data_IF_507457945463
#
_entry.id   IF_507457945463
#
_cell.length_a   1.000
_cell.length_b   1.000
_cell.length_c   1.000
_cell.angle_alpha   90.00
_cell.angle_beta   90.00
_cell.angle_gamma   90.00
#
_symmetry.space_group_name_H-M   'P 1'
#
loop_
_entity.id
_entity.type
_entity.pdbx_description
1 polymer ?
#
# COMPACT_ATOMS: atom_id res chain seq x y z
N UNK A 1 3.11 -18.67 -36.46
CA UNK A 1 2.16 -17.89 -36.44
C UNK A 1 1.90 -17.04 -35.80
N UNK A 2 1.69 -15.53 -36.12
CA UNK A 2 2.02 -14.73 -35.76
C UNK A 2 0.79 -14.05 -34.48
N UNK A 3 0.61 -14.35 -33.42
CA UNK A 3 -0.50 -13.68 -32.88
C UNK A 3 -0.19 -12.10 -32.85
N UNK A 4 -0.73 -11.09 -33.54
CA UNK A 4 -1.02 -9.60 -33.73
C UNK A 4 -1.81 -9.64 -32.43
N UNK A 5 -1.52 -9.19 -31.26
CA UNK A 5 -2.42 -9.10 -30.32
C UNK A 5 -3.06 -7.38 -30.33
N UNK A 6 -4.34 -7.01 -30.82
CA UNK A 6 -4.80 -5.68 -31.06
C UNK A 6 -5.27 -5.57 -30.07
N UNK A 7 -4.56 -6.07 -28.81
CA UNK A 7 -4.98 -5.22 -27.06
C UNK A 7 -3.68 -4.30 -26.67
N UNK A 8 -4.27 -3.44 -26.16
CA UNK A 8 -3.71 -2.30 -25.42
C UNK A 8 -2.46 -2.82 -24.55
N UNK A 9 -0.93 -2.52 -25.12
CA UNK A 9 -0.21 -3.23 -24.16
C UNK A 9 0.16 -1.94 -23.01
N UNK A 10 1.07 -2.01 -21.83
CA UNK A 10 2.16 -1.53 -21.16
C UNK A 10 3.26 -2.34 -21.41
N UNK A 11 4.09 -2.05 -22.52
CA UNK A 11 5.64 -2.59 -22.59
C UNK A 11 6.46 -1.25 -23.34
N UNK A 12 7.49 -1.41 -22.85
CA UNK A 12 8.74 -0.46 -23.00
C UNK A 12 9.12 -0.53 -24.57
N UNK A 13 8.70 0.45 -25.50
CA UNK A 13 8.88 0.40 -26.56
C UNK A 13 10.04 -0.52 -27.59
N UNK A 14 10.96 -0.64 -26.87
CA UNK A 14 12.31 -1.23 -27.55
C UNK A 14 12.24 -3.07 -27.35
N UNK A 15 11.09 -2.67 -26.39
CA UNK A 15 10.85 -4.51 -26.18
C UNK A 15 9.40 -5.09 -27.27
N UNK A 16 8.88 -3.95 -28.23
CA UNK A 16 7.61 -3.94 -28.73
C UNK A 16 7.41 -5.27 -30.02
N UNK A 17 8.71 -4.96 -30.65
CA UNK A 17 9.02 -5.76 -31.55
C UNK A 17 9.22 -7.77 -31.32
N UNK A 18 10.60 -7.76 -30.49
CA UNK A 18 10.83 -8.78 -29.58
C UNK A 18 9.68 -9.57 -29.14
N UNK A 19 8.34 -8.82 -28.53
CA UNK A 19 6.92 -9.29 -28.11
C UNK A 19 5.85 -9.68 -29.10
N UNK A 20 6.42 -9.15 -30.43
CA UNK A 20 5.27 -9.44 -31.69
C UNK A 20 6.26 -10.38 -32.27
N UNK A 21 7.32 -10.81 -32.46
CA UNK A 21 8.15 -11.65 -33.15
C UNK A 21 8.79 -12.85 -32.32
N UNK A 22 7.80 -13.23 -31.82
CA UNK A 22 8.37 -14.24 -31.01
C UNK A 22 9.33 -15.88 -31.98
N UNK A 23 10.62 -15.93 -31.54
CA UNK A 23 10.84 -17.39 -31.76
C UNK A 23 10.38 -18.16 -31.19
N UNK A 24 10.59 -19.38 -31.75
CA UNK A 24 10.11 -20.52 -30.66
C UNK A 24 11.37 -21.17 -29.92
N UNK A 25 10.83 -20.96 -28.82
CA UNK A 25 12.28 -21.09 -27.65
C UNK A 25 11.32 -22.48 -26.94
N UNK A 26 12.69 -23.96 -27.06
CA UNK A 26 12.25 -25.49 -26.56
C UNK A 26 11.86 -24.96 -25.46
N UNK A 27 10.86 -26.04 -24.61
CA UNK A 27 9.76 -25.90 -23.51
C UNK A 27 10.78 -26.34 -22.49
N UNK A 28 11.00 -25.44 -22.15
CA UNK A 28 12.25 -25.69 -20.11
C UNK A 28 10.36 -25.52 -19.55
N UNK A 29 9.74 -26.06 -18.33
CA UNK A 29 8.89 -26.61 -17.67
C UNK A 29 9.28 -25.39 -16.53
N UNK A 30 9.48 -23.92 -16.77
CA UNK A 30 9.47 -23.10 -15.12
C UNK A 30 7.92 -23.41 -14.81
N UNK A 31 8.00 -24.14 -13.90
CA UNK A 31 6.68 -23.57 -12.81
C UNK A 31 7.36 -22.17 -11.85
N UNK A 32 6.93 -20.84 -12.66
CA UNK A 32 7.00 -19.85 -11.74
C UNK A 32 6.26 -19.85 -10.88
N UNK A 33 5.45 -20.53 -10.24
CA UNK A 33 4.21 -20.21 -8.67
C UNK A 33 4.76 -20.21 -7.53
N UNK A 34 6.02 -20.42 -7.39
CA UNK A 34 6.92 -20.61 -5.97
C UNK A 34 7.58 -19.71 -5.64
N UNK A 35 7.03 -18.65 -4.85
CA UNK A 35 8.20 -18.22 -3.54
C UNK A 35 9.22 -18.63 -2.92
N UNK A 36 10.53 -18.71 -3.13
CA UNK A 36 11.15 -18.88 -2.02
C UNK A 36 11.70 -17.82 -0.71
N UNK A 37 11.86 -18.45 0.42
CA UNK A 37 11.55 -17.98 1.91
C UNK A 37 13.67 -17.69 2.02
N UNK A 38 14.23 -16.29 2.13
CA UNK A 38 15.08 -16.19 2.55
C UNK A 38 15.22 -15.77 3.60
N UNK A 39 15.50 -16.04 4.76
CA UNK A 39 15.74 -14.88 6.04
C UNK A 39 14.24 -14.26 6.61
N UNK A 40 13.01 -15.07 6.31
CA UNK A 40 11.98 -14.58 6.53
C UNK A 40 11.42 -13.46 5.72
N UNK A 41 12.10 -13.54 4.47
CA UNK A 41 11.87 -12.85 2.99
C UNK A 41 11.28 -13.84 2.08
N UNK A 42 9.76 -13.08 1.93
CA UNK A 42 9.39 -14.01 0.47
C UNK A 42 9.72 -13.73 -0.72
N UNK A 43 11.06 -14.40 -1.47
CA UNK A 43 11.13 -13.78 -2.58
C UNK A 43 10.09 -14.07 -3.60
N UNK A 44 9.85 -13.33 -4.61
CA UNK A 44 8.43 -13.74 -6.09
C UNK A 44 9.34 -13.23 -7.03
N UNK A 45 9.37 -13.89 -7.66
CA UNK A 45 10.07 -13.66 -9.36
C UNK A 45 8.69 -13.00 -10.31
N UNK A 46 9.43 -11.48 -10.47
CA UNK A 46 8.71 -11.20 -11.64
C UNK A 46 9.28 -11.00 -13.19
N UNK A 47 9.34 -11.80 -14.08
CA UNK A 47 10.49 -11.63 -15.16
C UNK A 47 9.34 -11.65 -16.39
N UNK A 48 10.34 -11.41 -17.24
CA UNK A 48 9.79 -10.97 -18.60
C UNK A 48 8.48 -10.72 -18.90
N UNK A 49 7.65 -11.33 -20.52
CA UNK A 49 6.22 -10.66 -20.58
C UNK A 49 5.42 -10.50 -20.17
N UNK A 50 4.77 -9.40 -19.13
CA UNK A 50 3.60 -9.81 -18.19
C UNK A 50 2.50 -10.42 -19.07
N UNK A 51 1.75 -11.14 -18.63
CA UNK A 51 0.08 -11.69 -19.27
C UNK A 51 -0.91 -12.25 -18.39
N UNK A 52 -2.09 -11.72 -18.47
CA UNK A 52 -3.51 -11.99 -18.26
C UNK A 52 -3.62 -13.77 -17.73
N UNK A 53 -3.17 -14.19 -18.85
CA UNK A 53 -2.80 -15.97 -18.70
C UNK A 53 -1.74 -16.37 -18.98
N UNK A 54 -1.53 -17.30 -18.06
CA UNK A 54 -0.61 -18.23 -18.35
C UNK A 54 -0.09 -18.58 -19.82
N UNK A 55 0.61 -18.27 -20.47
CA UNK A 55 0.73 -18.89 -22.20
C UNK A 55 2.05 -19.44 -22.48
N UNK A 56 2.08 -20.86 -22.06
CA UNK A 56 3.45 -22.57 -21.90
C UNK A 56 4.27 -21.88 -22.82
N UNK A 57 4.70 -21.29 -23.36
CA UNK A 57 5.53 -21.30 -25.14
C UNK A 57 6.77 -20.04 -24.78
N UNK A 58 6.37 -19.01 -23.50
CA UNK A 58 6.82 -17.97 -23.70
C UNK A 58 7.59 -17.24 -22.08
N UNK A 59 9.23 -16.66 -22.07
CA UNK A 59 9.44 -16.51 -20.65
C UNK A 59 8.65 -15.26 -20.34
N UNK A 60 7.23 -15.94 -19.63
CA UNK A 60 6.37 -15.30 -19.35
C UNK A 60 5.83 -15.51 -17.97
N UNK A 61 5.70 -13.74 -17.28
CA UNK A 61 4.61 -14.17 -15.93
C UNK A 61 3.65 -13.22 -16.18
N UNK A 62 2.41 -14.40 -15.73
CA UNK A 62 0.68 -14.00 -15.71
C UNK A 62 0.78 -13.56 -14.34
N UNK A 63 -0.33 -12.30 -14.23
CA UNK A 63 -1.07 -11.62 -13.18
C UNK A 63 -1.76 -12.84 -11.72
N UNK A 64 -2.26 -13.51 -12.47
CA UNK A 64 -2.64 -14.75 -11.63
C UNK A 64 -1.84 -15.64 -10.42
N UNK A 65 -0.50 -15.94 -11.29
CA UNK A 65 0.48 -16.43 -10.40
C UNK A 65 1.23 -15.34 -9.78
N UNK A 66 1.40 -14.18 -9.69
CA UNK A 66 1.77 -13.27 -8.38
C UNK A 66 0.43 -13.11 -8.24
N UNK A 67 -0.38 -12.97 -8.05
CA UNK A 67 -1.34 -12.68 -7.14
C UNK A 67 -1.36 -13.87 -6.59
N UNK A 68 -1.58 -15.49 -6.60
CA UNK A 68 -1.48 -16.13 -5.68
C UNK A 68 -0.26 -16.72 -4.56
N UNK A 69 0.85 -15.97 -5.30
CA UNK A 69 2.24 -15.84 -4.63
C UNK A 69 2.22 -15.08 -3.26
N UNK A 70 2.04 -14.01 -3.71
CA UNK A 70 1.42 -12.46 -2.86
C UNK A 70 0.70 -12.90 -1.53
N UNK A 71 -0.87 -13.34 -2.28
CA UNK A 71 -1.47 -14.12 -1.20
C UNK A 71 -1.34 -15.26 -0.16
N UNK A 72 -0.34 -16.22 -0.69
CA UNK A 72 0.18 -17.18 0.51
C UNK A 72 1.31 -16.63 1.19
N UNK A 73 2.35 -15.70 0.90
CA UNK A 73 3.47 -15.53 1.07
C UNK A 73 2.25 -14.62 2.34
N UNK A 74 1.59 -13.72 1.75
CA UNK A 74 0.80 -12.63 3.31
C UNK A 74 0.20 -13.86 4.23
N UNK A 75 -0.26 -15.13 3.78
CA UNK A 75 -0.86 -15.72 5.37
C UNK A 75 0.04 -16.73 5.59
N UNK A 76 1.60 -17.13 5.02
CA UNK A 76 2.84 -17.55 5.71
C UNK A 76 3.44 -17.23 6.83
N UNK A 77 3.10 -18.41 7.97
CA UNK A 77 3.72 -17.61 9.24
C UNK A 77 5.07 -17.45 8.91
N UNK A 78 5.64 -17.48 8.72
CA UNK A 78 7.32 -18.09 8.35
C UNK A 78 8.25 -16.78 7.58
N UNK A 79 7.08 -15.76 6.77
CA UNK A 79 7.10 -14.78 5.99
C UNK A 79 6.93 -13.53 6.81
N UNK A 80 8.06 -12.64 6.93
CA UNK A 80 7.68 -11.62 7.39
C UNK A 80 7.57 -10.55 7.05
N UNK A 81 8.37 -10.67 5.26
CA UNK A 81 8.85 -9.68 4.51
C UNK A 81 8.07 -10.08 3.21
N UNK A 82 7.71 -9.40 1.88
CA UNK A 82 7.61 -9.52 0.28
C UNK A 82 8.82 -8.96 -0.17
N UNK A 83 9.67 -9.51 -0.98
CA UNK A 83 10.50 -8.76 -2.09
C UNK A 83 10.07 -9.15 -3.78
N UNK A 84 9.16 -8.20 -4.26
CA UNK A 84 9.30 -8.79 -6.03
C UNK A 84 10.32 -8.75 -6.44
N UNK A 85 10.90 -9.46 -7.21
CA UNK A 85 12.44 -9.53 -7.57
C UNK A 85 11.73 -9.06 -9.21
N UNK A 86 12.54 -7.86 -9.76
CA UNK A 86 11.67 -7.51 -11.20
C UNK A 86 12.86 -7.45 -12.06
N UNK A 87 12.28 -8.27 -13.65
CA UNK A 87 13.28 -8.36 -14.29
C UNK A 87 11.90 -8.04 -15.68
N UNK A 88 11.36 -6.84 -16.14
CA UNK A 88 9.97 -7.07 -16.91
C UNK A 88 9.92 -6.11 -17.79
N UNK A 89 9.73 -6.22 -19.29
CA UNK A 89 9.56 -4.56 -19.92
C UNK A 89 8.26 -4.24 -20.03
N UNK A 90 7.50 -5.15 -18.78
CA UNK A 90 6.04 -4.89 -18.78
C UNK A 90 4.93 -5.54 -19.20
N UNK A 91 4.04 -5.68 -19.91
CA UNK A 91 2.86 -6.52 -20.94
C UNK A 91 1.72 -6.43 -20.84
N UNK A 92 0.63 -6.62 -20.60
CA UNK A 92 -0.79 -6.58 -21.21
C UNK A 92 -1.49 -5.49 -20.07
N UNK A 93 -2.66 -5.24 -20.24
CA UNK A 93 -3.42 -4.37 -19.73
C UNK A 93 -4.45 -5.02 -18.42
N UNK A 94 -4.80 -6.21 -19.59
CA UNK A 94 -5.88 -6.36 -18.69
C UNK A 94 -5.69 -7.50 -17.77
N UNK A 95 -6.29 -6.71 -16.24
CA UNK A 95 -6.49 -7.38 -14.73
C UNK A 95 -4.85 -6.86 -14.15
N UNK A 96 -4.33 -5.69 -14.96
CA UNK A 96 -3.02 -5.36 -14.08
C UNK A 96 -3.58 -4.54 -13.28
N UNK A 97 -4.63 -4.06 -13.18
CA UNK A 97 -4.88 -2.64 -12.28
C UNK A 97 -5.48 -3.45 -11.18
N UNK A 98 -6.27 -4.59 -10.96
CA UNK A 98 -6.89 -5.57 -10.10
C UNK A 98 -5.67 -6.18 -9.39
N UNK A 99 -4.73 -6.58 -9.74
CA UNK A 99 -3.43 -6.63 -9.16
C UNK A 99 -2.29 -5.64 -8.52
N UNK A 100 -2.73 -4.73 -8.97
CA UNK A 100 -1.67 -3.60 -8.49
C UNK A 100 -2.22 -3.15 -7.38
N UNK A 101 -3.89 -2.70 -7.42
CA UNK A 101 -4.44 -2.40 -6.29
C UNK A 101 -4.54 -3.42 -5.26
N UNK A 102 -4.35 -4.69 -5.59
CA UNK A 102 -4.57 -5.66 -4.41
C UNK A 102 -3.17 -5.57 -3.45
N UNK A 103 -2.17 -5.66 -4.00
CA UNK A 103 -0.40 -5.36 -3.51
C UNK A 103 -0.91 -4.07 -2.77
N UNK A 104 -0.78 -2.79 -3.35
CA UNK A 104 -1.01 -1.65 -2.56
C UNK A 104 -1.54 -2.13 -1.32
N UNK A 105 -3.12 -2.39 -1.39
CA UNK A 105 -4.22 -2.59 -0.48
C UNK A 105 -3.36 -3.84 0.98
N UNK A 106 -2.47 -4.64 0.17
CA UNK A 106 -1.59 -5.78 1.52
C UNK A 106 -0.50 -5.21 2.02
N UNK A 107 0.55 -4.13 1.50
CA UNK A 107 1.46 -3.79 2.02
C UNK A 107 1.44 -3.30 3.31
N UNK A 108 0.02 -2.99 4.04
CA UNK A 108 0.03 -2.55 5.42
C UNK A 108 -0.17 -3.76 6.79
N UNK A 109 -0.12 -5.27 6.03
CA UNK A 109 -0.16 -6.29 6.63
C UNK A 109 1.07 -6.93 6.42
N UNK A 110 2.01 -6.60 5.52
CA UNK A 110 3.04 -7.28 5.53
C UNK A 110 3.85 -6.32 4.88
N UNK A 111 5.06 -5.69 4.93
CA UNK A 111 6.02 -5.05 3.84
C UNK A 111 6.28 -5.59 2.74
N UNK A 112 5.69 -5.02 1.43
CA UNK A 112 6.03 -5.63 0.04
C UNK A 112 6.89 -4.45 -0.16
N UNK A 113 8.45 -5.56 -0.96
CA UNK A 113 9.52 -4.59 -1.60
C UNK A 113 9.29 -5.05 -3.16
N UNK A 114 9.62 -3.82 -4.08
CA UNK A 114 10.05 -4.31 -4.99
C UNK A 114 11.32 -3.90 -5.39
N UNK A 115 12.30 -4.81 -6.16
CA UNK A 115 13.48 -5.13 -6.79
C UNK A 115 13.81 -4.96 -8.11
N UNK A 116 14.09 -3.43 -8.91
CA UNK A 116 14.22 -3.52 -10.00
C UNK A 116 15.91 -4.21 -10.82
N UNK A 117 15.45 -5.46 -10.12
CA UNK A 117 16.94 -6.04 -10.63
C UNK A 117 17.99 -5.73 -12.07
N UNK A 118 16.66 -5.66 -13.51
CA UNK A 118 17.35 -5.31 -14.45
C UNK A 118 16.29 -3.99 -15.05
N UNK A 119 15.32 -4.11 -15.39
CA UNK A 119 14.16 -3.71 -15.94
C UNK A 119 13.03 -3.80 -15.12
N UNK A 120 11.74 -2.56 -14.56
CA UNK A 120 10.77 -2.55 -14.28
C UNK A 120 10.11 -1.43 -14.93
N UNK A 121 9.27 -2.09 -16.35
CA UNK A 121 9.29 -1.04 -17.12
C UNK A 121 8.09 -1.00 -17.72
N UNK A 122 7.15 0.02 -17.88
CA UNK A 122 5.61 -0.13 -17.87
C UNK A 122 4.21 -0.99 -16.99
N UNK A 123 3.96 -1.77 -17.30
CA UNK A 123 3.18 -2.87 -16.28
C UNK A 123 3.70 -3.25 -15.37
N UNK A 124 5.02 -3.74 -15.84
CA UNK A 124 5.94 -4.04 -14.01
C UNK A 124 6.28 -2.92 -13.27
N UNK A 125 6.36 -1.80 -14.00
CA UNK A 125 6.65 -0.70 -13.09
C UNK A 125 5.30 0.00 -12.49
N UNK A 126 4.26 -0.42 -12.85
CA UNK A 126 2.79 -0.15 -11.93
C UNK A 126 2.66 -1.18 -10.83
N UNK A 127 3.21 -2.45 -10.94
CA UNK A 127 3.45 -3.35 -9.56
C UNK A 127 4.54 -2.96 -8.96
N UNK A 128 5.31 -2.82 -9.47
CA UNK A 128 6.48 -2.11 -8.57
C UNK A 128 5.78 -0.63 -7.66
N UNK A 129 5.22 0.13 -8.69
CA UNK A 129 5.02 1.41 -7.44
C UNK A 129 3.96 1.32 -6.75
N UNK A 130 2.82 -0.55 -6.50
CA UNK A 130 2.07 -0.60 -5.32
C UNK A 130 3.00 -1.21 -4.34
N UNK A 131 3.97 -1.25 -4.29
CA UNK A 131 5.11 -2.15 -3.01
C UNK A 131 5.32 -0.79 -1.84
N UNK A 132 5.85 -1.00 -1.09
CA UNK A 132 6.48 0.10 -0.26
C UNK A 132 7.81 0.59 -0.14
N UNK A 133 7.96 -0.20 -1.09
CA UNK A 133 9.72 0.67 -1.63
C UNK A 133 9.96 0.06 -2.88
N UNK A 134 10.82 0.91 -3.34
CA UNK A 134 11.44 0.20 -4.76
C UNK A 134 12.96 0.61 -4.56
N UNK A 135 13.46 -0.45 -4.85
CA UNK A 135 14.86 -0.40 -4.93
C UNK A 135 15.32 -0.76 -5.87
N UNK A 136 16.53 -0.19 -6.55
CA UNK A 136 17.14 0.09 -8.00
C UNK A 136 18.41 -0.16 -7.70
N UNK A 137 19.40 -0.97 -8.85
CA UNK A 137 20.46 -1.41 -9.12
C UNK A 137 21.18 0.00 -9.29
N UNK A 138 22.74 0.28 -9.49
CA UNK A 138 23.14 1.14 -10.76
C UNK A 138 22.62 1.59 -12.16
N UNK A 139 22.06 0.52 -12.84
CA UNK A 139 21.95 0.33 -14.38
C UNK A 139 20.61 -0.40 -14.50
N UNK A 140 19.61 -0.61 -13.05
CA UNK A 140 18.62 -1.03 -13.63
C UNK A 140 17.49 0.24 -13.93
N UNK A 141 16.95 0.15 -14.58
CA UNK A 141 15.50 0.83 -15.21
C UNK A 141 14.27 0.85 -14.46
N UNK A 142 13.49 1.74 -14.02
CA UNK A 142 12.09 2.06 -14.31
C UNK A 142 11.52 3.33 -14.82
N UNK A 143 10.06 2.99 -15.21
CA UNK A 143 9.26 3.93 -15.75
C UNK A 143 8.44 3.22 -16.91
N UNK A 144 8.75 3.92 -18.04
CA UNK A 144 7.74 3.82 -18.91
C UNK A 144 6.85 3.94 -19.16
N UNK A 145 5.94 4.59 -18.01
CA UNK A 145 4.59 4.81 -18.03
C UNK A 145 3.50 5.50 -18.57
N UNK A 146 3.60 4.71 -20.04
CA UNK A 146 2.73 4.93 -20.96
C UNK A 146 1.60 3.50 -21.58
N UNK A 147 0.88 3.91 -22.77
CA UNK A 147 0.09 3.00 -23.39
C UNK A 147 0.37 2.63 -24.62
N UNK A 148 0.59 1.60 -25.22
CA UNK A 148 0.30 1.94 -26.87
C UNK A 148 -0.92 0.54 -27.20
N UNK A 149 -1.15 0.81 -28.39
CA UNK A 149 -1.88 -0.01 -28.68
C UNK A 149 -1.13 -0.25 -30.27
N UNK A 150 -1.10 -0.94 -31.19
CA UNK A 150 -0.96 -1.64 -32.47
C UNK A 150 -1.44 -2.05 -33.13
N UNK A 151 -2.06 -1.70 -34.56
CA UNK A 151 -2.96 -1.75 -35.44
C UNK A 151 -1.72 -2.23 -37.01
N UNK A 152 -2.13 -3.73 -37.33
CA UNK A 152 -0.82 -4.07 -38.64
C UNK A 152 -1.88 -4.29 -39.62
N UNK A 153 -1.89 -3.74 -40.28
CA UNK A 153 -2.06 -3.70 -42.09
C UNK A 153 -1.41 -4.69 -42.85
N UNK A 154 -1.97 -5.62 -43.00
CA UNK A 154 -1.29 -7.07 -43.66
C UNK A 154 -2.39 -6.43 -45.24
N UNK A 155 -2.73 -5.92 -45.89
CA UNK A 155 -4.18 -5.61 -47.09
C UNK A 155 -3.43 -6.15 -48.41
N UNK A 156 -2.06 -5.28 -48.13
CA UNK A 156 -1.17 -5.40 -49.25
C UNK A 156 -1.01 -6.46 -49.34
N UNK A 157 -0.16 -7.01 -48.08
CA UNK A 157 0.76 -8.60 -48.67
C UNK A 157 -0.29 -9.80 -49.23
N UNK A 158 -1.89 -9.67 -48.52
CA UNK A 158 -2.55 -10.52 -49.23
C UNK A 158 -3.20 -10.13 -50.71
N UNK A 159 -2.87 -9.01 -51.32
CA UNK A 159 -3.33 -8.92 -52.12
C UNK A 159 -2.11 -9.26 -53.44
N UNK A 160 -0.55 -9.19 -53.01
CA UNK A 160 0.34 -9.73 -53.72
C UNK A 160 0.38 -11.36 -53.51
N UNK A 161 -0.33 -12.21 -52.62
CA UNK A 161 -0.41 -13.05 -52.55
C UNK A 161 -2.08 -13.73 -53.20
N UNK A 162 -2.29 -12.81 -53.91
CA UNK A 162 -4.14 -13.40 -54.17
C UNK A 162 -5.22 -13.82 -53.59
N UNK A 163 -5.04 -13.49 -52.14
CA UNK A 163 -5.83 -13.65 -51.00
C UNK A 163 -6.54 -12.38 -51.39
N UNK A 164 -8.32 -12.68 -51.22
CA UNK A 164 -8.87 -11.28 -50.43
C UNK A 164 -9.75 -12.02 -49.74
N UNK A 165 -9.82 -11.11 -48.90
CA UNK A 165 -10.82 -11.18 -47.72
C UNK A 165 -12.08 -10.75 -47.72
N UNK A 166 -13.42 -11.33 -47.53
CA UNK A 166 -14.52 -10.94 -47.77
C UNK A 166 -15.36 -11.40 -46.32
N UNK A 167 -15.47 -10.06 -45.54
CA UNK A 167 -16.03 -10.21 -44.16
C UNK A 167 -17.39 -9.76 -43.90
N UNK A 168 -18.41 -10.80 -43.78
CA UNK A 168 -19.90 -10.34 -43.52
C UNK A 168 -19.81 -10.17 -41.55
N UNK A 169 -20.37 -9.01 -41.28
CA UNK A 169 -20.64 -8.74 -39.79
C UNK A 169 -21.57 -7.75 -39.63
N UNK A 170 -22.39 -7.85 -38.47
CA UNK A 170 -23.40 -7.12 -38.23
C UNK A 170 -22.70 -6.31 -36.26
N UNK A 171 -23.21 -4.70 -36.73
CA UNK A 171 -22.48 -4.16 -36.09
C UNK A 171 -21.79 -3.34 -36.48
N UNK A 172 -21.52 -2.08 -36.86
CA UNK A 172 -21.14 -0.96 -37.67
C UNK A 172 -19.25 -1.19 -37.19
N UNK A 173 -19.32 -1.49 -35.61
CA UNK A 173 -17.71 -1.89 -35.59
C UNK A 173 -16.86 -3.17 -35.20
N UNK A 174 -17.49 -4.19 -35.75
CA UNK A 174 -17.50 -5.49 -35.23
C UNK A 174 -16.24 -5.53 -36.50
N UNK A 175 -15.72 -4.78 -37.50
CA UNK A 175 -14.92 -5.26 -38.33
C UNK A 175 -13.53 -3.88 -37.93
N UNK A 176 -13.24 -3.09 -37.37
CA UNK A 176 -13.06 -2.04 -36.64
C UNK A 176 -11.23 -2.30 -36.99
N UNK A 177 -11.10 -3.16 -36.48
CA UNK A 177 -9.11 -3.86 -35.76
C UNK A 177 -8.76 -5.05 -36.64
N UNK A 178 -9.71 -5.70 -38.10
CA UNK A 178 -9.02 -6.27 -38.85
C UNK A 178 -8.24 -5.96 -39.27
N UNK A 179 -6.90 -6.82 -39.67
CA UNK A 179 -5.53 -6.58 -40.01
C UNK A 179 -5.86 -6.64 -41.47
N UNK A 180 -6.89 -7.36 -42.82
CA UNK A 180 -7.20 -7.39 -43.93
C UNK A 180 -7.30 -5.96 -44.17
N UNK A 181 -7.41 -4.70 -43.66
CA UNK A 181 -7.91 -3.70 -44.25
C UNK A 181 -7.06 -2.74 -43.67
N UNK A 182 -7.20 -1.44 -43.92
CA UNK A 182 -5.89 -0.34 -44.06
C UNK A 182 -7.37 0.37 -42.46
N UNK A 183 -6.43 1.10 -41.35
CA UNK A 183 -7.58 1.04 -40.33
C UNK A 183 -7.93 2.14 -40.77
N UNK A 184 -9.38 2.68 -40.31
CA UNK A 184 -10.11 4.03 -40.71
C UNK A 184 -10.07 5.16 -40.12
N UNK A 185 -9.98 5.98 -40.04
CA UNK A 185 -9.99 7.18 -39.02
C UNK A 185 -10.86 7.08 -37.75
N UNK A 186 -11.85 6.44 -38.16
CA UNK A 186 -12.97 6.31 -36.70
C UNK A 186 -12.19 4.89 -36.13
N UNK A 187 -12.01 3.97 -36.42
CA UNK A 187 -11.59 3.20 -35.59
C UNK A 187 -10.30 3.47 -34.83
N UNK A 188 -9.05 4.18 -35.70
CA UNK A 188 -8.16 4.68 -34.96
C UNK A 188 -8.40 5.89 -33.82
N UNK A 189 -9.27 6.73 -34.25
CA UNK A 189 -9.70 7.98 -33.10
C UNK A 189 -10.42 7.03 -31.92
N UNK A 190 -11.26 6.12 -31.88
CA UNK A 190 -11.79 5.10 -30.90
C UNK A 190 -10.79 4.33 -30.20
N UNK A 191 -9.64 4.06 -30.91
CA UNK A 191 -8.74 3.27 -30.32
C UNK A 191 -7.77 4.41 -29.75
N UNK A 192 -7.54 5.46 -29.89
CA UNK A 192 -6.60 6.89 -29.54
C UNK A 192 -7.01 7.18 -27.84
N UNK A 193 -8.86 7.01 -27.98
CA UNK A 193 -9.67 7.44 -26.70
C UNK A 193 -9.56 6.26 -25.84
N UNK A 194 -9.63 5.28 -26.29
CA UNK A 194 -9.20 4.11 -25.49
C UNK A 194 -7.35 3.91 -24.34
N UNK A 195 -6.84 4.11 -25.47
CA UNK A 195 -5.08 4.29 -25.21
C UNK A 195 -5.26 5.59 -24.24
N UNK A 196 -5.91 6.59 -24.17
CA UNK A 196 -5.84 7.87 -23.45
C UNK A 196 -6.49 7.15 -22.13
N UNK A 197 -7.50 6.78 -21.84
CA UNK A 197 -8.12 6.42 -20.86
C UNK A 197 -7.09 5.48 -19.83
N UNK A 198 -6.91 4.56 -20.55
CA UNK A 198 -5.88 3.41 -19.87
C UNK A 198 -4.42 4.14 -19.65
N UNK A 199 -4.16 4.78 -20.19
CA UNK A 199 -3.03 6.03 -19.79
C UNK A 199 -3.23 7.24 -18.68
N UNK A 200 -4.54 8.14 -18.30
CA UNK A 200 -5.22 8.52 -17.60
C UNK A 200 -5.15 7.42 -16.28
N UNK A 201 -5.82 6.34 -16.24
CA UNK A 201 -5.98 5.16 -15.53
C UNK A 201 -4.12 4.89 -14.51
N UNK A 202 -3.16 4.89 -15.35
CA UNK A 202 -1.86 4.31 -14.95
C UNK A 202 -1.04 5.50 -14.86
N UNK A 203 -1.31 6.74 -14.67
CA UNK A 203 -1.33 8.01 -14.22
C UNK A 203 -1.65 8.38 -12.88
N UNK A 204 -2.50 7.73 -12.98
CA UNK A 204 -3.34 8.56 -11.33
C UNK A 204 -2.99 6.87 -10.57
N UNK A 205 -3.03 5.70 -11.04
CA UNK A 205 -2.40 4.75 -10.11
C UNK A 205 -1.28 4.99 -9.74
N UNK A 206 -0.06 5.34 -10.26
CA UNK A 206 1.39 6.02 -9.73
C UNK A 206 1.09 6.12 -9.04
N UNK A 207 0.29 7.95 -9.21
CA UNK A 207 0.39 9.10 -8.48
C UNK A 207 -0.24 8.53 -7.20
N UNK A 208 -1.41 7.80 -6.96
CA UNK A 208 -1.92 7.56 -5.39
C UNK A 208 -0.27 6.86 -5.20
N UNK A 209 -0.02 5.47 -5.84
CA UNK A 209 0.68 4.58 -5.50
C UNK A 209 2.21 4.99 -4.26
N UNK A 210 2.77 6.07 -4.65
CA UNK A 210 3.90 7.02 -4.93
C UNK A 210 3.90 8.03 -4.35
N UNK A 211 2.61 8.64 -3.69
CA UNK A 211 2.71 10.10 -3.65
C UNK A 211 3.18 10.96 -4.01
N UNK A 212 2.93 11.29 -5.64
CA UNK A 212 3.68 11.39 -6.37
C UNK A 212 2.51 12.77 -7.28
N UNK A 213 2.64 14.16 -7.29
CA UNK A 213 1.95 14.55 -8.05
C UNK A 213 1.57 14.13 -9.65
N UNK A 214 0.42 14.19 -10.09
CA UNK A 214 0.33 13.35 -11.43
C UNK A 214 1.08 14.48 -12.70
N UNK A 215 0.92 15.31 -12.97
CA UNK A 215 1.37 16.05 -13.67
C UNK A 215 3.07 15.99 -13.50
N UNK A 216 3.88 15.69 -12.47
CA UNK A 216 5.14 14.94 -12.46
C UNK A 216 5.23 14.31 -13.36
N UNK A 217 4.28 13.27 -13.00
CA UNK A 217 4.03 12.06 -13.17
C UNK A 217 4.12 11.86 -15.01
N UNK A 218 3.09 12.86 -15.49
CA UNK A 218 2.60 13.08 -16.93
C UNK A 218 3.89 13.53 -17.75
N UNK A 219 4.71 14.61 -16.90
CA UNK A 219 6.15 14.89 -17.80
C UNK A 219 7.33 14.01 -17.85
N UNK A 220 7.02 13.27 -17.21
CA UNK A 220 8.27 12.25 -17.84
C UNK A 220 8.11 11.45 -19.42
N UNK A 221 6.63 11.73 -19.31
CA UNK A 221 6.46 11.35 -21.44
C UNK A 221 6.82 9.94 -21.63
N UNK A 222 6.39 8.82 -20.64
CA UNK A 222 6.67 7.53 -20.50
C UNK A 222 8.44 7.20 -20.57
N UNK A 223 8.94 8.45 -20.22
CA UNK A 223 10.93 8.03 -20.36
C UNK A 223 10.73 6.97 -19.35
N UNK A 224 11.98 6.45 -19.43
CA UNK A 224 12.68 5.26 -18.57
C UNK A 224 13.97 6.14 -18.06
N UNK A 225 14.03 5.75 -16.47
CA UNK A 225 15.06 6.20 -15.93
C UNK A 225 15.81 5.05 -14.95
N UNK A 226 16.79 5.68 -14.76
CA UNK A 226 18.19 4.38 -14.33
C UNK A 226 18.74 5.09 -13.24
N UNK A 227 19.13 4.24 -11.90
CA UNK A 227 20.14 4.28 -11.48
C UNK A 227 19.95 5.85 -10.68
N UNK A 228 20.54 6.51 -10.06
CA UNK A 228 20.11 7.93 -9.60
C UNK A 228 19.44 8.85 -9.68
N UNK A 229 18.74 8.73 -11.66
CA UNK A 229 18.32 9.81 -12.07
C UNK A 229 16.61 8.62 -11.57
N UNK A 230 16.77 7.43 -11.39
CA UNK A 230 14.77 6.95 -11.38
C UNK A 230 14.51 7.47 -10.14
N UNK A 231 15.81 7.71 -9.01
CA UNK A 231 15.40 8.12 -7.50
C UNK A 231 15.35 9.81 -7.20
N UNK A 232 16.01 10.76 -8.65
CA UNK A 232 15.36 11.78 -8.61
C UNK A 232 13.92 12.78 -9.06
N UNK A 233 13.75 11.60 -10.19
CA UNK A 233 12.39 11.54 -10.28
C UNK A 233 11.47 11.55 -9.31
N UNK A 234 11.70 10.76 -8.64
CA UNK A 234 10.90 9.84 -7.48
C UNK A 234 10.49 8.58 -7.79
N UNK A 235 10.84 7.77 -9.01
CA UNK A 235 9.92 6.53 -9.38
C UNK A 235 10.76 5.53 -8.76
N UNK A 236 11.81 5.75 -8.05
CA UNK A 236 12.52 4.34 -6.96
C UNK A 236 12.73 5.08 -5.58
N UNK A 237 13.52 4.40 -4.75
CA UNK A 237 13.33 5.13 -3.42
C UNK A 237 15.08 4.87 -2.66
N UNK A 238 15.66 3.75 -3.74
CA UNK A 238 17.31 3.31 -2.94
C UNK A 238 17.73 2.94 -4.13
N UNK A 239 19.33 3.13 -4.36
CA UNK A 239 20.23 2.45 -4.60
C UNK A 239 20.90 1.52 -4.40
N UNK A 240 20.64 0.03 -4.51
CA UNK A 240 21.29 -1.02 -3.73
C UNK A 240 21.91 -2.25 -4.47
N UNK A 241 22.96 -3.20 -4.68
CA UNK A 241 23.15 -4.45 -5.21
C UNK A 241 22.45 -5.18 -4.24
N UNK A 242 21.93 -5.16 -2.78
CA UNK A 242 21.89 -6.24 -2.31
C UNK A 242 20.54 -5.78 -1.48
N UNK A 243 19.59 -5.93 -2.01
CA UNK A 243 18.08 -5.45 -1.32
C UNK A 243 17.98 -6.47 -0.06
N UNK A 244 17.98 -7.45 -0.16
CA UNK A 244 18.05 -8.26 1.53
C UNK A 244 18.77 -7.74 2.50
N UNK A 245 19.60 -7.20 1.85
CA UNK A 245 20.70 -6.88 3.23
C UNK A 245 19.72 -5.30 4.33
N UNK A 246 19.32 -4.48 2.91
CA UNK A 246 18.69 -3.27 3.21
C UNK A 246 17.12 -3.88 3.92
N UNK A 247 16.25 -4.51 3.36
CA UNK A 247 15.46 -5.10 3.98
C UNK A 247 15.51 -5.42 5.64
N UNK A 248 16.71 -6.43 5.53
CA UNK A 248 16.45 -7.20 7.02
C UNK A 248 17.05 -5.80 8.32
N UNK A 249 18.00 -4.72 7.65
CA UNK A 249 17.97 -3.82 8.23
C UNK A 249 17.19 -2.99 8.41
N UNK A 250 16.64 -2.47 7.74
CA UNK A 250 15.05 -1.91 7.95
C UNK A 250 14.02 -3.11 8.95
N UNK A 251 14.29 -3.82 8.58
CA UNK A 251 13.18 -4.55 9.64
C UNK A 251 14.05 -4.50 11.23
N UNK A 252 15.01 -4.23 11.43
CA UNK A 252 15.46 -4.76 12.40
C UNK A 252 15.07 -3.23 13.14
N UNK A 253 15.68 -2.18 12.71
CA UNK A 253 15.70 -0.75 12.54
C UNK A 253 13.78 -0.69 12.88
N UNK A 254 12.88 -1.70 12.38
CA UNK A 254 11.66 -1.00 12.92
C UNK A 254 11.03 -1.80 14.12
N UNK A 255 11.96 -3.30 14.76
CA UNK A 255 11.49 -4.10 15.61
C UNK A 255 12.12 -3.16 16.90
N UNK A 256 13.52 -2.53 16.96
CA UNK A 256 14.13 -1.52 17.86
C UNK A 256 13.15 -0.46 18.67
N UNK A 257 12.32 0.07 16.77
CA UNK A 257 11.41 1.37 17.26
C UNK A 257 10.27 0.97 18.32
N UNK A 258 9.41 -0.30 17.91
CA UNK A 258 8.68 -0.73 18.33
C UNK A 258 8.84 -1.38 19.52
N UNK A 259 9.74 -1.88 20.39
CA UNK A 259 10.56 -2.13 21.50
C UNK A 259 10.60 -0.82 22.36
N UNK A 260 11.12 0.34 22.32
CA UNK A 260 11.27 1.51 22.42
C UNK A 260 9.94 1.96 22.79
N UNK A 261 8.79 2.04 22.26
CA UNK A 261 7.51 2.61 22.09
C UNK A 261 7.05 1.94 22.75
N UNK A 262 6.85 0.36 23.02
CA UNK A 262 6.50 -0.65 24.12
C UNK A 262 6.85 -0.29 25.55
N UNK A 263 7.95 0.23 25.67
CA UNK A 263 8.94 0.42 27.10
C UNK A 263 8.27 1.99 27.20
N UNK A 264 8.43 2.47 26.44
CA UNK A 264 7.62 3.92 26.47
C UNK A 264 6.52 3.95 27.78
N UNK A 265 5.66 3.01 26.58
CA UNK A 265 4.19 3.02 27.32
C UNK A 265 3.80 2.08 28.42
N UNK A 266 4.78 1.32 28.52
CA UNK A 266 4.92 0.10 30.09
C UNK A 266 5.23 1.24 30.88
N UNK A 267 6.22 2.22 30.97
CA UNK A 267 7.00 3.35 31.72
C UNK A 267 5.58 4.36 31.92
N UNK A 268 5.27 4.86 31.14
CA UNK A 268 3.58 5.61 31.16
C UNK A 268 2.82 5.18 32.27
N UNK A 269 2.09 3.71 32.04
CA UNK A 269 0.85 3.36 32.46
C UNK A 269 1.53 2.64 34.20
N UNK A 270 3.02 2.22 34.19
CA UNK A 270 3.21 2.25 36.00
C UNK A 270 3.21 3.53 36.38
N UNK A 271 3.95 4.34 35.74
CA UNK A 271 3.51 5.93 36.64
C UNK A 271 2.08 6.26 36.94
N UNK A 272 1.08 5.74 35.64
CA UNK A 272 -0.28 6.17 36.09
C UNK A 272 -0.86 5.29 36.88
N UNK A 273 -0.35 4.70 37.12
CA UNK A 273 -0.72 2.97 38.82
C UNK A 273 -0.60 3.73 39.95
N UNK A 274 1.26 4.77 39.47
CA UNK A 274 1.55 4.78 40.92
C UNK A 274 0.94 6.10 41.73
N UNK A 275 0.26 6.77 40.51
CA UNK A 275 -0.60 8.67 40.82
C UNK A 275 -1.72 7.67 41.89
N UNK A 276 -2.51 6.22 40.64
CA UNK A 276 -3.76 6.18 41.41
C UNK A 276 -3.56 5.79 42.88
N UNK A 277 -2.38 4.81 42.61
CA UNK A 277 -2.33 4.42 44.11
C UNK A 277 -1.64 5.62 45.74
N UNK A 278 -1.13 6.26 44.92
CA UNK A 278 -0.99 7.47 45.96
C UNK A 278 -2.63 8.71 45.98
N UNK A 279 -3.10 8.14 45.41
CA UNK A 279 -4.59 9.00 45.63
C UNK A 279 -5.67 8.60 45.80
N UNK A 280 -5.16 7.05 45.99
CA UNK A 280 -6.02 6.16 47.20
C UNK A 280 -7.56 6.34 45.82
N UNK A 281 -7.02 5.87 44.65
CA UNK A 281 -8.02 5.85 43.17
C UNK A 281 -7.89 4.66 42.28
N UNK A 282 -7.40 3.84 42.89
CA UNK A 282 -6.76 2.74 42.22
C UNK A 282 -8.12 1.89 41.07
N UNK A 283 -9.03 2.25 41.58
CA UNK A 283 -10.75 2.19 40.74
C UNK A 283 -10.82 2.46 39.10
N UNK A 284 -9.87 4.41 39.60
CA UNK A 284 -10.10 4.83 37.98
C UNK A 284 -8.59 4.65 37.15
N UNK A 285 -7.79 3.63 37.33
CA UNK A 285 -6.96 2.90 36.52
C UNK A 285 -6.99 2.36 34.98
N UNK A 286 -8.01 2.02 35.09
CA UNK A 286 -8.62 0.94 33.93
C UNK A 286 -9.45 2.15 32.92
N UNK A 287 -10.07 2.93 33.51
CA UNK A 287 -10.37 3.85 33.17
C UNK A 287 -9.73 4.74 32.16
N UNK A 288 -8.62 5.34 32.89
CA UNK A 288 -7.55 6.15 32.16
C UNK A 288 -6.56 5.29 31.05
N UNK A 289 -6.02 4.20 31.25
CA UNK A 289 -5.63 3.19 30.09
C UNK A 289 -6.99 3.42 29.15
N UNK A 290 -8.17 2.93 29.06
CA UNK A 290 -8.65 2.67 28.36
C UNK A 290 -9.38 4.13 27.62
N UNK A 291 -9.13 5.10 28.38
CA UNK A 291 -9.41 6.73 27.31
C UNK A 291 -8.17 7.41 26.96
N UNK A 292 -6.96 6.63 27.04
CA UNK A 292 -5.69 6.66 26.55
C UNK A 292 -5.19 8.02 27.27
N UNK A 293 -5.59 8.46 28.55
CA UNK A 293 -4.89 9.44 29.06
C UNK A 293 -3.55 9.90 29.36
N UNK A 294 -2.79 11.11 29.30
CA UNK A 294 -1.48 11.27 29.44
C UNK A 294 -1.00 10.72 30.84
N UNK A 295 0.32 10.90 31.39
CA UNK A 295 0.40 10.72 32.72
C UNK A 295 0.14 12.46 33.57
N UNK A 296 -0.02 13.47 32.39
CA UNK A 296 -0.17 14.83 32.92
C UNK A 296 -1.74 15.14 33.04
N UNK A 297 -2.48 14.79 32.40
CA UNK A 297 -4.42 14.01 32.22
C UNK A 297 -4.71 13.39 33.37
N UNK A 298 -4.07 12.49 33.91
CA UNK A 298 -4.45 11.88 35.06
C UNK A 298 -3.87 12.55 36.40
N UNK A 299 -2.96 13.24 36.64
CA UNK A 299 -2.53 14.12 37.59
C UNK A 299 -3.44 14.96 37.99
N UNK A 300 -3.79 16.15 36.58
CA UNK A 300 -5.12 16.90 36.94
C UNK A 300 -6.05 16.43 37.07
N UNK A 301 -6.34 15.28 36.34
CA UNK A 301 -7.99 14.66 37.18
C UNK A 301 -7.93 14.22 38.32
N UNK A 302 -7.22 13.55 39.12
CA UNK A 302 -6.61 12.96 40.31
C UNK A 302 -7.03 14.66 41.32
N UNK A 303 -6.24 15.54 40.98
CA UNK A 303 -6.15 16.86 41.59
C UNK A 303 -7.21 17.32 41.70
N UNK A 304 -8.15 17.58 41.01
CA UNK A 304 -9.56 18.07 41.02
C UNK A 304 -10.55 16.91 41.47
N UNK A 305 -10.52 15.85 41.76
CA UNK A 305 -11.19 14.94 42.47
C UNK A 305 -10.78 15.00 43.97
N UNK A 306 -9.56 15.26 44.59
CA UNK A 306 -9.03 15.79 45.94
C UNK A 306 -9.54 16.73 45.89
N UNK A 307 -9.35 18.05 45.64
CA UNK A 307 -10.07 19.61 46.20
C UNK A 307 -11.06 18.98 46.02
N UNK A 308 -12.03 18.70 45.25
CA UNK A 308 -13.38 18.03 45.38
C UNK A 308 -14.13 17.53 46.73
N UNK A 309 -13.30 16.56 47.24
CA UNK A 309 -13.43 15.86 48.29
C UNK A 309 -13.30 17.05 49.41
N UNK A 310 -11.92 17.52 49.80
CA UNK A 310 -11.81 18.53 50.47
C UNK A 310 -13.47 19.99 50.98
N UNK A 311 -13.39 20.25 49.34
CA UNK A 311 -14.70 21.22 49.99
C UNK A 311 -15.73 20.33 50.50
N UNK A 312 -16.41 18.93 50.19
CA UNK A 312 -17.31 18.26 50.69
C UNK A 312 -17.13 17.84 52.10
N UNK A 313 -15.69 17.70 52.29
CA UNK A 313 -15.27 17.91 54.14
C UNK A 313 -15.63 18.98 54.59
N UNK A 314 -15.15 19.66 54.03
CA UNK A 314 -15.22 21.56 54.49
C UNK A 314 -16.54 22.33 54.32
N UNK A 315 -17.64 21.20 54.18
CA UNK A 315 -18.78 21.65 53.96
C UNK A 315 -19.75 20.71 54.99
N UNK A 316 -19.21 19.81 54.93
CA UNK A 316 -20.21 19.13 56.31
C UNK A 316 -19.52 19.63 57.62
N UNK A 317 -18.32 19.39 57.97
CA UNK A 317 -17.82 20.35 59.00
C UNK A 317 -18.44 21.45 59.61
N UNK A 318 -18.64 22.68 58.86
CA UNK A 318 -19.22 23.51 58.91
C UNK A 318 -20.88 23.56 58.70
N UNK A 319 -21.43 22.61 58.66
CA UNK A 319 -22.76 22.06 58.65
C UNK A 319 -22.93 21.58 60.56
N UNK A 320 -21.76 21.33 60.60
CA UNK A 320 -22.21 20.12 61.91
C UNK A 320 -21.69 20.91 63.07
N UNK A 321 -20.97 22.26 62.83
CA UNK A 321 -20.71 23.09 63.98
C UNK A 321 -21.77 24.17 63.88
N UNK A 322 -22.55 24.36 63.06
CA UNK A 322 -23.92 25.23 63.41
C UNK A 322 -24.79 24.39 64.12
N UNK A 323 -25.20 23.31 64.48
CA UNK A 323 -25.98 22.16 64.77
C UNK A 323 -25.31 22.94 66.38
N UNK A 324 -26.31 23.48 66.65
CA UNK A 324 -25.90 23.77 68.29
C UNK A 324 -26.03 22.69 68.92
N UNK A 325 -24.97 22.55 70.10
CA UNK A 325 -24.48 21.59 70.81
C UNK A 325 -25.90 21.18 71.45
N UNK A 326 -26.54 19.69 71.49
CA UNK A 326 -27.47 19.47 72.81
C UNK A 326 -27.31 19.99 73.76
N UNK A 327 -26.12 19.49 74.59
CA UNK A 327 -25.51 19.59 76.11
C UNK A 327 -25.92 21.04 76.18
N UNK A 328 -25.34 22.21 75.13
CA UNK A 328 -25.02 23.70 75.58
C UNK A 328 -26.68 23.88 75.56
N UNK A 329 -27.33 23.43 74.46
CA UNK A 329 -29.46 24.36 74.70
C UNK A 329 -29.67 23.45 76.01
N UNK A 330 -29.43 22.24 76.05
CA UNK A 330 -29.94 21.71 77.26
C UNK A 330 -29.31 22.69 78.58
N UNK A 331 -28.42 23.23 78.54
CA UNK A 331 -28.02 24.31 79.71
C UNK A 331 -28.84 25.44 79.53
N UNK A 332 -28.88 26.06 78.97
CA UNK A 332 -29.52 27.53 78.49
C UNK A 332 -31.00 27.19 79.08
N UNK A 333 -31.64 25.94 78.74
CA UNK A 333 -33.09 25.79 79.04
C UNK A 333 -33.56 25.58 80.76
N UNK A 334 -31.97 25.27 81.56
CA UNK A 334 -31.99 24.86 82.70
C UNK A 334 -32.01 26.74 83.70
N UNK A 335 -31.01 27.27 82.92
CA UNK A 335 -30.35 28.85 83.06
C UNK A 335 -31.44 29.63 83.17
N UNK A 336 -32.73 29.55 82.34
CA UNK A 336 -33.92 30.09 82.23
C UNK A 336 -35.25 30.30 83.18
N UNK A 337 -34.99 28.97 83.85
CA UNK A 337 -35.94 28.46 84.97
C UNK A 337 -35.92 28.84 86.52
N UNK A 338 -34.81 29.88 87.27
CA UNK A 338 -34.75 30.09 88.10
C UNK A 338 -35.23 31.44 88.34
N UNK A 339 -36.74 31.61 89.04
CA UNK A 339 -37.17 32.94 89.01
C UNK A 339 -36.98 32.87 90.65
N UNK A 340 -36.45 34.19 91.17
CA UNK A 340 -36.62 34.69 92.02
C UNK A 340 -37.90 35.48 93.09
N UNK A 341 -38.53 34.59 94.00
CA UNK A 341 -40.04 35.72 94.39
C UNK A 341 -39.35 35.97 95.92
N UNK A 342 -39.40 36.91 96.12
CA UNK A 342 -39.26 37.89 97.01
C UNK A 342 -38.94 37.33 98.30
#
# INVERSE_FOLDING_TARGET
MIRVTNRPLLVASEYLEPTLNFEWIPKGTFVLSEYSIDNGVAVIPVYGLLTKRSERFYYTTNYDDIYLSVSRALHDDKVESLLLDIDSPGGEVGGLFDLVDFIYGARDKKPIYAYANDSAFSAAYAIASACSRIFVNRTSGVGSIGVIATHTDISEADKKLGVKYTTIFAGEEKNDLTPHEPLSKNAKDKLQREVNRLYEMFLSTVARNRNLDIEKIRKTQAATYYGENAIEVGLADEITCNPWEEIMKKEKKMEEKNEEEIEKYRAEILEIAQLCKLAHAERKLAKFIEQKFTVDQVKEALLNSMDAKEEISSHVYHKEMQKENPVIAAAKQRAGSVTLHP
#
